data_IF_571219149186
#
_entry.id   IF_571219149186
#
_cell.length_a   1.000
_cell.length_b   1.000
_cell.length_c   1.000
_cell.angle_alpha   90.00
_cell.angle_beta   90.00
_cell.angle_gamma   90.00
#
_symmetry.space_group_name_H-M   'P 1'
#
loop_
_entity.id
_entity.type
_entity.pdbx_description
1 polymer ?
#
# COMPACT_ATOMS: atom_id res chain seq x y z
N UNK A 1 74.23 -15.20 11.60
CA UNK A 1 75.82 -16.21 11.08
C UNK A 1 75.05 -17.48 10.26
N UNK A 2 74.92 -16.85 8.66
CA UNK A 2 75.75 -17.46 7.81
C UNK A 2 76.64 -18.68 7.36
N UNK A 3 76.17 -18.31 6.08
CA UNK A 3 77.18 -18.62 4.78
C UNK A 3 77.28 -20.67 4.86
N UNK A 4 76.87 -21.27 4.02
CA UNK A 4 77.17 -21.43 2.71
C UNK A 4 78.34 -22.20 2.51
N UNK A 5 77.65 -23.48 1.36
CA UNK A 5 78.75 -23.76 0.28
C UNK A 5 78.23 -25.23 -0.04
N UNK A 6 77.47 -25.67 -0.91
CA UNK A 6 77.45 -26.80 -2.13
C UNK A 6 78.98 -27.55 -1.63
N UNK A 7 78.02 -28.84 -2.03
CA UNK A 7 78.62 -29.78 -2.89
C UNK A 7 77.72 -30.58 -3.87
N UNK A 8 77.72 -30.25 -5.11
CA UNK A 8 77.46 -30.85 -6.14
C UNK A 8 77.47 -32.29 -6.11
N UNK A 9 75.78 -33.10 -6.19
CA UNK A 9 75.58 -34.53 -6.19
C UNK A 9 73.97 -34.72 -6.37
N UNK A 10 73.15 -34.11 -5.30
CA UNK A 10 71.60 -34.91 -5.59
C UNK A 10 71.13 -33.77 -6.27
N UNK A 11 71.13 -32.82 -6.86
CA UNK A 11 70.17 -32.19 -7.89
C UNK A 11 70.31 -32.90 -9.09
N UNK A 12 71.62 -33.19 -9.75
CA UNK A 12 71.81 -34.03 -10.97
C UNK A 12 70.98 -35.76 -11.11
N UNK A 13 71.11 -36.16 -9.55
CA UNK A 13 70.33 -37.51 -9.44
C UNK A 13 68.77 -37.30 -9.43
N UNK A 14 68.26 -35.96 -8.97
CA UNK A 14 66.78 -36.24 -9.03
C UNK A 14 66.39 -35.77 -10.02
N UNK A 15 67.28 -35.00 -11.00
CA UNK A 15 66.76 -34.23 -12.37
C UNK A 15 66.95 -35.57 -13.42
N UNK A 16 67.77 -36.61 -13.31
CA UNK A 16 67.91 -37.41 -14.57
C UNK A 16 67.09 -38.43 -14.51
N UNK A 17 66.27 -38.70 -12.61
CA UNK A 17 65.07 -39.54 -12.71
C UNK A 17 63.87 -38.65 -12.96
N UNK A 18 63.94 -37.66 -12.96
CA UNK A 18 62.61 -36.83 -13.23
C UNK A 18 62.05 -36.57 -15.04
N UNK A 19 63.31 -36.59 -15.62
CA UNK A 19 64.01 -36.25 -16.73
C UNK A 19 63.81 -37.96 -17.56
N UNK A 20 63.81 -39.06 -16.96
CA UNK A 20 63.31 -40.38 -17.12
C UNK A 20 62.19 -40.69 -16.92
N UNK A 21 61.36 -40.03 -16.16
CA UNK A 21 59.84 -40.59 -15.79
C UNK A 21 59.16 -39.23 -17.46
N UNK A 22 59.76 -38.63 -18.04
CA UNK A 22 58.99 -37.44 -19.16
C UNK A 22 59.84 -37.97 -20.19
N UNK A 23 60.51 -39.17 -20.24
CA UNK A 23 61.52 -39.50 -21.89
C UNK A 23 60.70 -41.06 -22.21
N UNK A 24 60.96 -41.64 -20.86
CA UNK A 24 59.41 -42.82 -21.25
C UNK A 24 58.27 -42.31 -22.00
N UNK A 25 58.33 -42.10 -23.18
CA UNK A 25 56.73 -42.30 -24.15
C UNK A 25 55.91 -43.48 -23.52
N UNK A 26 55.17 -43.15 -22.72
CA UNK A 26 53.77 -44.09 -21.98
C UNK A 26 53.08 -44.49 -23.48
N UNK A 27 53.83 -45.69 -23.90
CA UNK A 27 52.72 -46.49 -25.14
C UNK A 27 50.75 -46.26 -24.93
N UNK A 28 50.49 -45.01 -24.43
CA UNK A 28 48.96 -45.33 -24.00
C UNK A 28 48.42 -43.73 -23.73
N UNK A 29 49.19 -43.04 -25.17
CA UNK A 29 48.84 -41.55 -24.74
C UNK A 29 47.85 -41.37 -26.24
N UNK A 30 48.13 -42.54 -27.04
CA UNK A 30 47.77 -42.15 -28.39
C UNK A 30 46.78 -43.30 -28.84
N UNK A 31 46.19 -43.87 -27.71
CA UNK A 31 45.18 -44.88 -27.55
C UNK A 31 43.73 -44.25 -26.68
N UNK A 32 43.85 -43.09 -26.45
CA UNK A 32 42.74 -42.17 -25.75
C UNK A 32 41.67 -42.00 -26.19
N UNK A 33 40.76 -43.00 -27.08
CA UNK A 33 39.77 -42.85 -27.49
C UNK A 33 38.31 -42.46 -26.69
N UNK A 34 37.63 -41.75 -27.03
CA UNK A 34 36.75 -41.61 -25.96
C UNK A 34 35.83 -42.51 -25.57
N UNK A 35 35.50 -42.69 -24.67
CA UNK A 35 34.64 -43.76 -24.34
C UNK A 35 33.75 -44.09 -24.83
N UNK A 36 33.84 -45.33 -25.40
CA UNK A 36 32.16 -45.90 -26.40
C UNK A 36 31.15 -46.03 -25.17
N UNK A 37 29.82 -45.62 -25.68
CA UNK A 37 28.86 -45.42 -24.56
C UNK A 37 28.17 -46.25 -24.06
N UNK A 38 28.49 -47.19 -24.23
CA UNK A 38 28.35 -48.48 -23.09
C UNK A 38 29.64 -48.84 -22.24
N UNK A 39 30.83 -48.21 -22.33
CA UNK A 39 31.73 -47.83 -21.25
C UNK A 39 31.20 -46.95 -20.58
N UNK A 40 30.52 -45.83 -20.74
CA UNK A 40 30.10 -44.50 -19.79
C UNK A 40 28.87 -45.16 -19.01
N UNK A 41 28.20 -46.00 -19.75
CA UNK A 41 26.85 -46.52 -18.26
C UNK A 41 27.25 -47.44 -18.02
N UNK A 42 28.68 -48.20 -18.00
CA UNK A 42 28.96 -49.18 -16.85
C UNK A 42 29.42 -48.21 -16.09
N UNK A 43 30.46 -47.16 -16.22
CA UNK A 43 31.03 -46.65 -15.24
C UNK A 43 29.55 -45.34 -14.74
N UNK A 44 28.59 -44.52 -14.89
CA UNK A 44 27.94 -44.31 -14.41
C UNK A 44 27.04 -44.70 -13.62
N UNK A 45 26.71 -46.69 -13.77
CA UNK A 45 26.14 -46.93 -13.04
C UNK A 45 26.67 -48.05 -12.15
N UNK A 46 28.03 -47.90 -11.71
CA UNK A 46 28.70 -48.72 -11.07
C UNK A 46 29.11 -46.73 -10.37
N UNK A 47 28.90 -45.89 -10.45
CA UNK A 47 28.97 -44.73 -9.42
C UNK A 47 27.49 -45.01 -8.94
N UNK A 48 26.82 -45.12 -9.64
CA UNK A 48 25.16 -44.84 -8.80
C UNK A 48 25.25 -46.19 -7.64
N UNK A 49 25.36 -47.34 -7.87
CA UNK A 49 25.80 -47.97 -6.95
C UNK A 49 26.68 -48.05 -5.81
N UNK A 50 27.51 -47.25 -6.18
CA UNK A 50 28.50 -47.08 -5.11
C UNK A 50 27.80 -45.92 -4.04
N UNK A 51 27.18 -45.03 -5.06
CA UNK A 51 26.56 -43.49 -4.36
C UNK A 51 25.28 -44.05 -3.54
N UNK A 52 24.70 -44.91 -4.26
CA UNK A 52 23.23 -45.82 -3.09
C UNK A 52 23.77 -46.72 -1.90
N UNK A 53 25.00 -47.31 -2.15
CA UNK A 53 25.19 -48.03 -1.29
C UNK A 53 25.94 -47.47 -0.03
N UNK A 54 26.48 -46.12 -0.56
CA UNK A 54 27.12 -45.02 0.54
C UNK A 54 25.91 -44.90 1.07
N UNK A 55 24.89 -43.88 0.69
CA UNK A 55 24.12 -43.08 0.94
C UNK A 55 23.04 -43.69 2.26
N UNK A 56 23.05 -44.99 1.38
CA UNK A 56 22.11 -46.60 2.69
C UNK A 56 22.81 -46.07 3.88
N UNK A 57 24.48 -46.37 3.83
CA UNK A 57 24.71 -46.12 5.08
C UNK A 57 24.97 -44.79 6.05
N UNK A 58 25.14 -44.09 5.33
CA UNK A 58 25.67 -42.70 6.05
C UNK A 58 24.88 -41.98 6.19
N UNK A 59 23.55 -42.12 5.91
CA UNK A 59 21.81 -41.19 5.56
C UNK A 59 21.09 -42.07 7.17
N UNK A 60 21.46 -43.41 7.17
CA UNK A 60 20.85 -43.69 8.19
C UNK A 60 19.15 -44.13 8.05
N UNK A 61 18.65 -44.04 7.16
CA UNK A 61 17.45 -44.34 6.65
C UNK A 61 16.37 -45.56 7.07
N UNK A 62 17.36 -46.37 7.12
CA UNK A 62 16.79 -48.04 7.75
C UNK A 62 16.55 -47.88 9.06
N UNK A 63 17.77 -47.48 9.54
CA UNK A 63 18.11 -47.34 11.02
C UNK A 63 16.72 -46.40 11.61
N UNK A 64 16.59 -45.45 11.14
CA UNK A 64 15.03 -44.45 11.57
C UNK A 64 14.23 -45.19 10.73
N UNK A 65 13.80 -45.24 10.01
CA UNK A 65 12.29 -46.70 9.86
C UNK A 65 12.23 -47.43 10.80
N UNK A 66 13.50 -48.23 11.28
CA UNK A 66 13.36 -49.12 12.20
C UNK A 66 12.80 -48.27 13.58
N UNK A 67 13.78 -47.61 13.94
CA UNK A 67 13.44 -46.74 14.84
C UNK A 67 11.66 -46.33 14.94
N UNK A 68 11.14 -45.55 14.10
CA UNK A 68 9.40 -45.15 13.84
C UNK A 68 8.74 -46.82 14.20
N UNK A 69 8.97 -47.89 13.62
CA UNK A 69 8.66 -49.21 14.37
C UNK A 69 8.49 -49.37 15.75
N UNK A 70 9.32 -49.21 15.88
CA UNK A 70 9.70 -49.99 17.60
C UNK A 70 9.15 -48.33 18.38
N UNK A 71 9.16 -47.94 18.21
CA UNK A 71 8.74 -46.32 19.04
C UNK A 71 7.23 -46.14 18.46
N UNK A 72 6.41 -46.92 17.61
CA UNK A 72 5.23 -46.82 17.39
C UNK A 72 4.29 -47.00 18.22
N UNK A 73 4.48 -47.23 19.67
CA UNK A 73 3.99 -47.11 21.00
C UNK A 73 3.60 -45.62 21.15
N UNK A 74 5.06 -45.00 21.16
CA UNK A 74 4.90 -43.42 21.27
C UNK A 74 4.01 -42.53 20.79
N UNK A 75 3.58 -42.77 19.55
CA UNK A 75 2.73 -42.24 18.92
C UNK A 75 1.78 -42.64 18.22
N UNK A 76 1.00 -41.73 17.59
CA UNK A 76 -0.21 -42.74 17.63
C UNK A 76 -0.56 -41.81 15.74
N UNK A 77 -1.04 -42.59 14.56
CA UNK A 77 -1.42 -42.01 13.71
C UNK A 77 -2.87 -41.66 13.24
N UNK A 78 -2.49 -40.32 13.22
CA UNK A 78 -3.76 -39.94 13.19
C UNK A 78 -4.58 -39.39 11.68
N UNK A 79 -5.15 -39.85 11.33
CA UNK A 79 -5.95 -39.24 9.77
C UNK A 79 -6.63 -37.94 9.78
N UNK A 80 -5.73 -36.92 8.98
CA UNK A 80 -6.40 -35.74 8.83
C UNK A 80 -7.91 -35.74 7.96
N UNK A 81 -8.36 -35.36 8.39
CA UNK A 81 -9.92 -35.04 7.86
C UNK A 81 -10.27 -33.67 7.14
N UNK A 82 -9.57 -33.20 6.22
CA UNK A 82 -9.73 -32.17 5.64
C UNK A 82 -10.87 -31.18 6.14
N UNK A 83 -11.89 -31.61 5.59
CA UNK A 83 -12.86 -30.94 5.79
C UNK A 83 -13.17 -30.03 7.38
N UNK A 84 -12.89 -31.23 7.79
CA UNK A 84 -13.22 -30.64 9.40
C UNK A 84 -11.95 -29.79 9.70
N UNK A 85 -10.81 -29.76 9.25
CA UNK A 85 -9.72 -28.77 9.41
C UNK A 85 -10.52 -27.74 8.43
N UNK A 86 -11.17 -27.36 7.59
CA UNK A 86 -11.61 -26.04 7.08
C UNK A 86 -12.61 -25.26 7.99
N UNK A 87 -13.74 -26.24 8.00
CA UNK A 87 -14.66 -25.92 8.62
C UNK A 87 -14.40 -25.55 10.37
N UNK A 88 -13.23 -25.68 11.04
CA UNK A 88 -12.47 -25.49 12.32
C UNK A 88 -11.71 -24.12 12.04
N UNK A 89 -11.29 -24.16 10.88
CA UNK A 89 -10.55 -23.01 10.53
C UNK A 89 -11.59 -21.68 10.61
N UNK A 90 -12.69 -22.09 9.79
CA UNK A 90 -13.64 -20.81 9.04
C UNK A 90 -14.37 -20.42 10.49
N UNK A 91 -14.50 -21.41 11.10
CA UNK A 91 -15.05 -20.95 12.50
C UNK A 91 -14.05 -20.47 13.57
N UNK A 92 -13.01 -20.68 13.25
CA UNK A 92 -12.00 -19.96 14.32
C UNK A 92 -11.97 -18.54 13.62
N UNK A 93 -11.49 -18.16 12.34
CA UNK A 93 -11.36 -17.26 11.41
C UNK A 93 -13.18 -16.18 12.12
N UNK A 94 -14.02 -16.96 12.10
CA UNK A 94 -15.40 -15.98 11.89
C UNK A 94 -15.30 -15.68 13.87
N UNK A 95 -14.72 -16.32 14.83
CA UNK A 95 -14.87 -15.77 15.89
C UNK A 95 -14.00 -14.38 16.05
N UNK A 96 -12.56 -14.69 15.47
CA UNK A 96 -12.19 -13.75 15.40
C UNK A 96 -12.20 -12.35 15.11
N UNK A 97 -12.82 -12.66 13.73
CA UNK A 97 -13.22 -11.32 13.14
C UNK A 97 -14.95 -11.06 14.14
N UNK A 98 -15.71 -11.89 14.80
CA UNK A 98 -16.69 -11.43 16.07
C UNK A 98 -16.15 -10.37 16.83
N UNK A 99 -14.94 -11.27 17.03
CA UNK A 99 -14.36 -10.36 18.25
C UNK A 99 -13.78 -8.52 17.75
N UNK A 100 -12.96 -8.41 17.13
CA UNK A 100 -12.75 -7.48 16.04
C UNK A 100 -14.01 -6.60 16.19
N UNK A 101 -15.09 -6.78 15.54
CA UNK A 101 -16.20 -6.35 15.26
C UNK A 101 -16.72 -5.40 16.85
N UNK A 102 -17.09 -6.53 17.44
CA UNK A 102 -17.69 -6.17 18.94
C UNK A 102 -16.64 -4.85 19.15
N UNK A 103 -15.18 -4.84 19.39
CA UNK A 103 -14.30 -4.04 20.29
C UNK A 103 -14.64 -2.53 18.94
N UNK A 104 -14.93 -2.55 17.67
CA UNK A 104 -15.26 -1.36 16.87
C UNK A 104 -16.78 -0.96 16.94
N UNK A 105 -17.85 -1.57 16.93
CA UNK A 105 -18.97 -1.44 17.81
C UNK A 105 -19.07 -0.35 18.81
N UNK A 106 -18.65 -0.47 19.53
CA UNK A 106 -18.02 -0.27 21.19
C UNK A 106 -17.45 1.24 21.08
N UNK A 107 -16.18 1.64 20.54
CA UNK A 107 -15.69 2.44 20.01
C UNK A 107 -16.18 3.27 19.47
N UNK A 108 -16.80 2.64 17.82
CA UNK A 108 -17.84 3.75 16.71
C UNK A 108 -18.90 4.04 17.78
N UNK A 109 -19.84 3.40 18.73
CA UNK A 109 -20.96 3.76 19.19
C UNK A 109 -20.32 4.95 20.70
N UNK A 110 -19.55 4.98 21.27
CA UNK A 110 -18.56 5.74 22.21
C UNK A 110 -18.48 7.03 21.31
N UNK A 111 -18.03 6.92 20.51
CA UNK A 111 -17.19 8.06 19.78
C UNK A 111 -18.54 8.87 19.32
N UNK A 112 -19.14 8.10 18.64
CA UNK A 112 -20.38 9.47 18.57
C UNK A 112 -21.30 10.09 19.51
N UNK A 113 -21.61 9.34 21.14
CA UNK A 113 -22.14 9.57 21.85
C UNK A 113 -20.95 10.92 22.40
N UNK A 114 -19.76 10.59 22.31
CA UNK A 114 -18.69 11.17 23.57
C UNK A 114 -18.62 13.13 22.57
N UNK A 115 -18.85 13.15 21.03
CA UNK A 115 -18.87 14.10 19.86
C UNK A 115 -20.62 14.75 19.79
N UNK A 116 -21.10 14.13 20.54
CA UNK A 116 -22.66 14.41 20.39
C UNK A 116 -22.78 15.55 21.69
N UNK A 117 -22.01 15.00 22.78
CA UNK A 117 -21.92 15.78 24.65
C UNK A 117 -20.84 16.92 24.53
N UNK A 118 -20.16 16.52 23.66
CA UNK A 118 -19.23 17.55 22.96
C UNK A 118 -19.50 19.32 23.13
N UNK A 119 -18.90 20.43 23.89
CA UNK A 119 -19.49 21.81 23.49
C UNK A 119 -18.05 22.22 22.76
N UNK A 120 -18.14 23.26 21.94
CA UNK A 120 -17.00 23.62 21.11
C UNK A 120 -16.76 24.60 22.32
N UNK A 121 -15.14 24.66 21.89
CA UNK A 121 -14.46 25.64 22.84
C UNK A 121 -13.77 26.99 21.83
N UNK A 122 -13.46 27.78 21.83
CA UNK A 122 -13.06 28.74 21.02
C UNK A 122 -11.55 28.70 21.44
N UNK A 123 -11.63 29.31 22.95
CA UNK A 123 -10.77 29.51 23.88
C UNK A 123 -9.38 28.57 24.13
N UNK A 124 -9.76 27.32 23.61
CA UNK A 124 -8.56 26.34 24.11
C UNK A 124 -7.61 26.94 23.50
N UNK A 125 -6.25 26.56 24.19
CA UNK A 125 -5.00 26.77 23.57
C UNK A 125 -3.99 25.85 23.73
N UNK A 126 -3.25 25.25 22.28
CA UNK A 126 -2.66 24.29 22.48
C UNK A 126 -1.44 23.67 23.97
N UNK A 127 -1.02 24.90 24.77
CA UNK A 127 -0.37 24.60 26.08
C UNK A 127 -1.65 24.08 27.39
N UNK A 128 -3.00 24.05 27.08
CA UNK A 128 -3.64 23.68 27.84
C UNK A 128 -4.22 22.07 27.81
N UNK A 129 -3.75 21.82 26.17
CA UNK A 129 -3.42 20.22 25.84
C UNK A 129 -2.50 19.22 26.73
N UNK A 130 -3.30 17.94 26.97
CA UNK A 130 -2.54 17.08 27.62
C UNK A 130 -2.73 15.87 26.87
N UNK A 131 -1.54 15.71 25.75
CA UNK A 131 -1.79 14.49 24.34
C UNK A 131 -0.49 14.52 24.33
N UNK A 132 0.24 12.67 23.74
CA UNK A 132 0.97 12.34 23.61
C UNK A 132 1.25 13.06 21.56
N UNK A 133 1.68 13.52 21.62
CA UNK A 133 2.34 13.98 19.75
C UNK A 133 2.94 12.74 19.51
N UNK A 134 3.06 11.73 18.26
CA UNK A 134 3.51 11.01 18.08
C UNK A 134 4.79 11.20 17.17
N UNK A 135 4.76 12.63 16.73
CA UNK A 135 5.76 13.32 15.89
C UNK A 135 6.79 13.73 16.52
N UNK A 136 6.14 13.81 17.86
CA UNK A 136 7.00 15.03 18.42
C UNK A 136 8.92 14.90 18.75
N UNK A 137 9.19 13.59 18.35
CA UNK A 137 10.57 13.35 18.56
C UNK A 137 11.07 14.04 16.92
N UNK A 138 10.16 13.62 16.28
CA UNK A 138 10.60 13.65 14.75
C UNK A 138 11.00 15.64 14.51
N UNK A 139 10.05 16.33 14.92
CA UNK A 139 9.91 17.89 15.25
C UNK A 139 11.27 18.36 16.16
N UNK A 140 11.81 17.50 17.18
CA UNK A 140 13.23 17.94 17.58
C UNK A 140 14.39 17.99 17.08
N UNK A 141 14.45 16.48 15.95
CA UNK A 141 15.57 16.72 14.69
C UNK A 141 15.54 17.64 13.80
N UNK A 142 14.47 18.15 13.81
CA UNK A 142 14.56 19.17 12.56
C UNK A 142 14.95 20.69 12.92
N UNK A 143 15.37 21.16 13.81
CA UNK A 143 15.71 22.18 14.44
C UNK A 143 16.87 22.71 14.88
N UNK A 144 18.41 21.71 13.89
CA UNK A 144 19.65 22.56 14.05
C UNK A 144 19.65 23.83 14.42
N UNK A 145 19.10 24.67 15.46
CA UNK A 145 19.28 26.09 15.93
C UNK A 145 18.40 26.08 16.90
N UNK A 146 19.92 26.45 17.88
CA UNK A 146 19.56 27.06 19.51
C UNK A 146 17.83 27.58 19.90
N UNK A 147 17.56 26.15 20.71
CA UNK A 147 16.39 27.04 21.40
C UNK A 147 15.69 25.73 22.23
N UNK A 148 16.23 25.40 23.48
CA UNK A 148 14.84 24.46 24.12
C UNK A 148 13.52 25.10 24.26
N UNK A 149 12.61 24.45 23.28
CA UNK A 149 11.35 24.60 23.70
C UNK A 149 10.96 23.49 24.08
N UNK A 150 11.22 23.36 25.44
CA UNK A 150 10.59 21.92 26.12
C UNK A 150 8.52 22.91 26.30
N UNK A 151 7.89 22.53 25.43
CA UNK A 151 6.71 22.84 25.26
C UNK A 151 6.04 21.44 26.46
N UNK A 152 5.73 21.90 27.74
CA UNK A 152 5.65 21.69 28.55
C UNK A 152 4.11 20.96 28.77
N UNK A 153 3.71 20.47 28.20
CA UNK A 153 2.64 20.39 27.42
C UNK A 153 2.37 18.63 27.10
N UNK A 154 3.90 18.27 26.30
CA UNK A 154 3.89 17.13 25.78
C UNK A 154 4.16 15.66 26.54
N UNK A 155 3.30 14.97 27.01
CA UNK A 155 3.53 14.21 27.73
C UNK A 155 4.52 13.03 27.51
N UNK A 156 5.94 13.02 28.74
CA UNK A 156 6.91 12.16 27.98
C UNK A 156 6.37 10.75 28.83
N UNK A 157 6.89 9.92 28.03
CA UNK A 157 6.23 8.50 28.26
C UNK A 157 7.40 7.32 28.04
N UNK A 158 7.28 6.44 28.95
CA UNK A 158 8.37 5.16 28.85
C UNK A 158 7.45 4.28 27.87
N UNK A 159 8.72 3.47 26.95
CA UNK A 159 7.85 3.10 25.92
C UNK A 159 8.36 1.54 26.23
N UNK A 160 8.43 0.52 25.90
CA UNK A 160 8.46 -1.32 25.72
C UNK A 160 8.05 -1.81 24.77
N UNK A 161 9.12 -2.66 24.35
CA UNK A 161 9.47 -2.96 22.62
C UNK A 161 8.10 -4.30 23.19
N UNK A 162 7.59 -4.61 22.49
CA UNK A 162 6.56 -5.30 22.13
C UNK A 162 6.68 -6.24 20.83
N UNK A 163 6.48 -7.59 21.26
CA UNK A 163 7.13 -8.75 20.02
C UNK A 163 5.47 -8.45 19.10
N UNK A 164 4.32 -8.48 19.47
CA UNK A 164 3.28 -8.69 18.89
C UNK A 164 2.87 -7.27 17.76
N UNK A 165 3.63 -5.96 18.65
CA UNK A 165 3.61 -5.02 17.57
C UNK A 165 4.76 -4.89 16.78
N UNK A 166 5.96 -5.43 17.14
CA UNK A 166 7.67 -5.39 16.53
C UNK A 166 7.51 -4.22 16.42
N UNK A 167 7.45 -3.19 17.56
CA UNK A 167 7.80 -1.92 18.02
C UNK A 167 7.44 -1.71 19.73
N UNK A 168 8.11 -0.16 19.84
CA UNK A 168 7.94 0.25 21.28
C UNK A 168 7.05 1.01 21.10
N UNK A 169 6.29 0.34 22.40
CA UNK A 169 4.58 0.96 22.74
C UNK A 169 4.23 1.09 24.14
N UNK A 170 3.29 1.95 24.92
CA UNK A 170 3.08 2.54 25.76
C UNK A 170 1.40 2.44 25.41
N UNK A 171 1.57 1.33 27.09
CA UNK A 171 -0.08 0.91 27.61
C UNK A 171 -1.27 1.55 27.62
N UNK A 172 -0.58 3.37 28.71
CA UNK A 172 -1.01 3.84 29.35
C UNK A 172 -1.61 4.98 28.65
N UNK A 173 -1.33 5.55 27.38
CA UNK A 173 -2.20 6.27 26.41
C UNK A 173 -2.17 5.88 25.39
N UNK A 174 -2.51 6.80 24.52
CA UNK A 174 -3.05 7.14 23.34
C UNK A 174 -1.48 8.24 22.57
N UNK A 175 -1.60 7.45 21.71
CA UNK A 175 -0.70 8.64 20.68
C UNK A 175 -1.40 8.85 19.53
N UNK A 176 -1.33 10.38 19.17
CA UNK A 176 -2.21 11.10 18.15
C UNK A 176 -0.68 11.85 17.02
N UNK A 177 -1.56 11.38 15.74
CA UNK A 177 -0.62 11.56 14.34
C UNK A 177 -1.40 12.63 13.69
N UNK A 178 -0.89 13.90 13.47
CA UNK A 178 -1.87 14.92 13.22
C UNK A 178 -0.82 15.36 11.48
N UNK A 179 -1.57 15.04 10.25
CA UNK A 179 -0.46 15.54 9.14
C UNK A 179 0.17 16.81 9.51
N UNK A 180 1.08 16.66 8.29
CA UNK A 180 2.58 17.78 8.50
C UNK A 180 2.05 18.80 7.69
N UNK A 181 0.93 18.92 7.35
CA UNK A 181 0.33 20.65 6.73
C UNK A 181 -0.95 20.81 7.09
N UNK A 182 -1.33 20.33 8.45
CA UNK A 182 -2.55 20.99 9.29
C UNK A 182 -1.67 21.33 10.51
N UNK A 183 -2.06 22.74 10.53
CA UNK A 183 -1.65 23.28 12.03
C UNK A 183 -2.20 22.75 13.31
N UNK A 184 -1.38 22.19 14.05
CA UNK A 184 -1.95 21.51 15.47
C UNK A 184 -3.14 22.52 16.47
N UNK A 185 -2.08 23.93 16.20
CA UNK A 185 -3.04 24.79 16.99
C UNK A 185 -4.38 25.25 16.63
N UNK A 186 -4.65 25.08 15.55
CA UNK A 186 -5.96 25.16 15.31
C UNK A 186 -6.95 25.04 15.57
N UNK A 187 -8.27 26.03 15.98
CA UNK A 187 -9.39 25.63 16.98
C UNK A 187 -10.12 24.30 16.29
N UNK A 188 -9.71 23.97 15.48
CA UNK A 188 -10.53 22.80 14.88
C UNK A 188 -10.60 21.31 15.29
N UNK A 189 -8.62 21.80 15.21
CA UNK A 189 -7.99 20.80 15.79
C UNK A 189 -7.65 20.50 17.54
N UNK A 190 -7.88 21.30 17.88
CA UNK A 190 -7.81 21.44 19.60
C UNK A 190 -9.04 20.83 20.12
N UNK A 191 -9.70 21.26 19.32
CA UNK A 191 -11.67 20.89 19.83
C UNK A 191 -11.58 18.84 19.41
N UNK A 192 -10.94 19.05 18.44
CA UNK A 192 -11.15 17.12 18.20
C UNK A 192 -10.28 16.38 19.11
N UNK A 193 -9.02 16.97 19.83
CA UNK A 193 -8.14 16.49 20.28
C UNK A 193 -8.73 16.16 22.03
N UNK A 194 -9.62 17.16 22.03
CA UNK A 194 -10.02 17.47 23.69
C UNK A 194 -11.31 16.38 23.90
N UNK A 195 -12.32 16.55 22.32
CA UNK A 195 -13.34 15.27 22.69
C UNK A 195 -12.92 13.55 22.78
N UNK A 196 -11.75 13.48 22.05
CA UNK A 196 -11.39 12.09 20.95
C UNK A 196 -10.03 11.52 22.71
N UNK A 197 -9.50 12.46 23.75
CA UNK A 197 -9.26 12.12 24.55
C UNK A 197 -10.08 11.36 25.15
N UNK A 198 -11.73 11.43 25.61
CA UNK A 198 -12.48 10.15 26.33
C UNK A 198 -12.11 8.92 25.69
N UNK A 199 -11.59 8.80 24.56
CA UNK A 199 -12.00 7.84 23.37
C UNK A 199 -10.67 6.43 24.20
N UNK A 200 -10.06 7.07 24.76
CA UNK A 200 -8.58 6.57 25.33
C UNK A 200 -9.43 4.92 26.40
N UNK A 201 -9.90 5.80 27.31
CA UNK A 201 -11.03 4.57 28.34
C UNK A 201 -11.18 4.00 27.25
N UNK A 202 -12.21 3.68 26.24
CA UNK A 202 -12.09 2.24 25.73
C UNK A 202 -11.40 1.69 24.57
N UNK A 203 -10.62 2.79 23.99
CA UNK A 203 -9.06 1.67 23.98
C UNK A 203 -8.80 0.81 24.86
N UNK A 204 -8.37 1.25 25.40
CA UNK A 204 -7.48 0.32 26.56
C UNK A 204 -8.83 -0.79 27.29
N UNK A 205 -9.79 -0.34 27.29
CA UNK A 205 -11.05 -1.67 27.61
C UNK A 205 -11.34 -2.82 26.85
N UNK A 206 -11.15 -2.38 25.09
CA UNK A 206 -11.03 -3.07 24.43
C UNK A 206 -9.50 -4.27 24.29
N UNK A 207 -8.45 -3.70 24.80
CA UNK A 207 -7.08 -4.25 24.90
C UNK A 207 -7.18 -5.16 26.12
N UNK A 208 -7.57 -4.74 27.14
CA UNK A 208 -7.86 -5.84 28.02
C UNK A 208 -8.77 -7.04 28.26
N UNK A 209 -10.13 -6.55 27.17
CA UNK A 209 -10.68 -8.01 26.95
C UNK A 209 -10.34 -8.48 26.07
N UNK A 210 -9.83 -8.41 24.91
CA UNK A 210 -9.06 -9.30 23.87
C UNK A 210 -7.35 -8.14 23.37
N UNK A 211 -6.16 -9.47 24.72
CA UNK A 211 -4.83 -8.92 24.42
C UNK A 211 -3.97 -9.25 23.03
N UNK A 212 -5.21 -9.81 22.07
CA UNK A 212 -4.66 -10.19 21.06
C UNK A 212 -4.67 -9.24 20.08
N UNK A 213 -5.49 -8.25 20.39
CA UNK A 213 -6.24 -7.14 19.30
C UNK A 213 -4.58 -6.24 19.23
N UNK A 214 -4.52 -5.75 17.99
CA UNK A 214 -3.26 -5.02 17.50
C UNK A 214 -3.61 -3.54 17.61
N UNK A 215 -3.54 -3.00 16.44
CA UNK A 215 -3.52 -0.90 16.66
C UNK A 215 -5.35 -0.99 16.52
N UNK A 216 -5.46 -0.31 17.40
CA UNK A 216 -6.40 0.34 17.82
C UNK A 216 -6.62 1.56 17.20
N UNK A 217 -7.34 2.59 15.92
CA UNK A 217 -7.31 3.86 15.59
C UNK A 217 -8.36 4.08 15.66
N UNK A 218 -8.88 6.06 15.70
CA UNK A 218 -9.85 6.78 15.33
C UNK A 218 -8.95 7.53 14.29
N UNK A 219 -9.79 7.77 12.78
CA UNK A 219 -9.31 8.94 12.06
C UNK A 219 -10.56 9.86 12.03
N UNK A 220 -9.91 11.03 12.78
CA UNK A 220 -10.85 11.71 12.58
C UNK A 220 -11.07 12.89 10.49
N UNK A 221 -12.45 12.96 10.44
CA UNK A 221 -12.36 14.08 9.71
C UNK A 221 -11.39 15.43 9.51
N UNK A 222 -11.12 15.92 10.07
CA UNK A 222 -10.01 16.76 10.59
C UNK A 222 -8.58 16.92 9.85
N UNK A 223 -8.62 15.28 9.64
CA UNK A 223 -7.27 14.35 9.64
C UNK A 223 -6.63 13.92 10.38
N UNK A 224 -6.89 14.40 12.00
CA UNK A 224 -6.26 13.99 13.16
C UNK A 224 -6.59 12.32 13.20
N UNK A 225 -5.63 11.69 13.84
CA UNK A 225 -5.97 10.30 14.01
C UNK A 225 -4.99 9.86 15.57
N UNK A 226 -5.81 9.42 16.35
CA UNK A 226 -5.54 8.60 17.59
C UNK A 226 -5.27 7.54 17.80
N UNK A 227 -4.39 6.84 18.14
CA UNK A 227 -4.57 5.15 17.82
C UNK A 227 -3.89 4.46 19.35
N UNK A 228 -4.05 3.77 19.81
CA UNK A 228 -3.48 2.67 20.96
C UNK A 228 -2.88 1.28 20.31
N UNK A 229 -1.88 1.01 21.36
CA UNK A 229 -1.24 2.01 22.02
C UNK A 229 -0.68 2.63 22.26
N UNK A 230 -0.35 3.52 22.52
CA UNK A 230 0.62 4.74 22.41
C UNK A 230 1.91 4.48 21.59
N UNK A 231 2.99 4.78 20.64
CA UNK A 231 3.97 4.37 20.04
C UNK A 231 4.41 5.76 19.00
N UNK A 232 5.52 6.13 19.17
CA UNK A 232 6.66 7.22 18.29
C UNK A 232 6.47 6.63 17.25
N UNK A 233 5.65 7.69 16.15
CA UNK A 233 5.61 8.11 14.64
C UNK A 233 7.08 8.30 14.25
N UNK A 234 7.72 6.77 13.24
CA UNK A 234 9.15 6.76 12.72
C UNK A 234 8.83 6.96 11.32
N UNK A 235 8.80 8.06 10.62
CA UNK A 235 9.41 8.19 9.24
C UNK A 235 10.66 8.13 8.52
N UNK A 236 11.29 6.83 7.88
CA UNK A 236 12.77 6.75 7.87
C UNK A 236 12.93 8.28 7.05
N UNK A 237 13.91 9.29 7.41
CA UNK A 237 14.75 10.22 6.46
C UNK A 237 13.97 11.08 5.62
N UNK A 238 12.33 11.16 5.33
CA UNK A 238 11.72 11.81 4.35
C UNK A 238 10.49 12.47 5.39
N UNK A 239 10.29 13.44 4.88
CA UNK A 239 8.85 14.17 4.77
C UNK A 239 7.76 13.60 5.19
N UNK A 240 7.43 13.22 6.17
CA UNK A 240 6.03 12.54 6.39
C UNK A 240 4.94 13.28 5.96
N UNK A 241 4.39 12.55 4.21
CA UNK A 241 2.65 13.25 3.59
C UNK A 241 1.48 12.22 4.26
N UNK A 242 1.60 11.43 5.20
CA UNK A 242 0.68 10.35 6.00
C UNK A 242 -0.54 11.22 6.23
N UNK A 243 -1.92 10.94 5.50
CA UNK A 243 -3.16 11.83 6.04
C UNK A 243 -3.89 10.44 6.13
N UNK A 244 -4.16 10.39 7.08
CA UNK A 244 -5.37 9.28 7.23
C UNK A 244 -6.51 9.03 6.44
N UNK A 245 -6.91 10.14 5.96
CA UNK A 245 -8.21 10.56 5.18
C UNK A 245 -7.76 10.05 3.91
N UNK A 246 -6.61 9.83 3.13
CA UNK A 246 -6.27 9.22 1.98
C UNK A 246 -6.01 7.63 2.15
N UNK A 247 -5.55 7.19 3.24
CA UNK A 247 -5.90 5.55 3.78
C UNK A 247 -6.50 4.97 3.10
N UNK A 248 -6.05 3.46 2.70
CA UNK A 248 -7.85 2.61 2.15
C UNK A 248 -8.33 1.76 3.25
N UNK A 249 -7.92 1.92 4.38
CA UNK A 249 -9.28 1.72 5.03
C UNK A 249 -9.76 2.82 5.38
N UNK A 250 -9.85 3.96 5.33
CA UNK A 250 -10.40 5.35 5.47
C UNK A 250 -11.62 5.39 5.10
N UNK A 251 -11.28 5.60 3.46
CA UNK A 251 -11.89 5.67 2.23
C UNK A 251 -12.88 4.68 2.24
N UNK A 252 -12.57 3.27 2.26
CA UNK A 252 -13.62 1.84 2.06
C UNK A 252 -14.79 2.18 3.46
N UNK A 253 -14.37 2.61 4.32
CA UNK A 253 -15.59 2.82 5.22
C UNK A 253 -16.42 4.17 5.19
N UNK A 254 -15.64 5.27 4.97
CA UNK A 254 -16.12 6.62 4.80
C UNK A 254 -17.04 6.65 3.09
N UNK A 255 -16.87 5.64 2.16
CA UNK A 255 -17.43 5.73 1.14
C UNK A 255 -17.83 4.29 0.22
N UNK A 256 -19.26 4.49 -0.40
CA UNK A 256 -19.41 3.07 -1.31
C UNK A 256 -18.70 2.98 -2.64
N UNK A 257 -18.55 1.86 -2.80
CA UNK A 257 -18.06 1.58 -4.30
C UNK A 257 -18.60 2.33 -5.05
N UNK A 258 -17.88 2.88 -6.37
CA UNK A 258 -18.56 4.24 -7.20
C UNK A 258 -17.70 3.49 -8.41
N UNK A 259 -18.57 3.77 -9.77
CA UNK A 259 -18.28 4.01 -10.85
C UNK A 259 -17.91 5.48 -11.22
N UNK A 260 -17.16 5.70 -11.52
CA UNK A 260 -16.02 7.32 -11.73
C UNK A 260 -15.75 7.36 -13.40
N UNK A 261 -15.97 8.56 -13.83
CA UNK A 261 -15.47 8.54 -15.45
C UNK A 261 -14.76 10.72 -14.81
N UNK A 262 -13.36 10.40 -14.99
CA UNK A 262 -12.60 11.03 -15.11
C UNK A 262 -12.75 12.19 -16.58
N UNK A 263 -13.02 13.28 -17.08
CA UNK A 263 -13.04 13.89 -17.98
C UNK A 263 -11.37 14.85 -17.75
N UNK A 264 -10.38 14.95 -18.23
CA UNK A 264 -9.25 15.86 -18.44
C UNK A 264 -9.26 16.47 -19.59
N UNK A 265 -10.05 18.25 -19.43
CA UNK A 265 -9.00 19.27 -20.58
C UNK A 265 -8.47 19.39 -20.98
N UNK A 266 -8.11 19.07 -22.39
CA UNK A 266 -6.75 18.97 -23.31
C UNK A 266 -6.85 20.60 -24.40
N UNK A 267 -7.76 21.21 -24.19
CA UNK A 267 -7.41 22.32 -24.90
C UNK A 267 -6.22 23.27 -25.01
N UNK A 268 -6.52 24.06 -25.97
CA UNK A 268 -4.95 24.84 -25.77
C UNK A 268 -4.83 25.70 -24.47
N UNK A 269 -5.94 26.17 -23.67
CA UNK A 269 -5.77 26.92 -22.65
C UNK A 269 -5.56 26.60 -21.54
N UNK A 270 -5.40 25.10 -21.24
CA UNK A 270 -4.76 24.39 -20.23
C UNK A 270 -3.11 24.67 -19.89
N UNK A 271 -2.68 24.75 -21.53
CA UNK A 271 -1.27 24.13 -22.10
C UNK A 271 -0.11 24.95 -20.63
N UNK A 272 0.84 24.27 -20.11
CA UNK A 272 1.81 24.46 -19.33
C UNK A 272 1.58 24.02 -18.20
N UNK A 273 2.04 25.17 -17.32
CA UNK A 273 1.35 24.55 -15.49
C UNK A 273 0.08 24.04 -15.47
N UNK A 274 -1.36 24.84 -15.95
CA UNK A 274 -2.33 24.43 -15.31
C UNK A 274 -2.07 22.74 -16.18
N UNK A 275 -1.88 22.22 -16.72
CA UNK A 275 -2.25 20.56 -17.70
C UNK A 275 -1.12 20.21 -16.54
N UNK A 276 0.07 20.45 -16.17
CA UNK A 276 0.97 19.85 -15.35
C UNK A 276 0.42 19.44 -14.47
N UNK A 277 -0.64 20.74 -13.10
CA UNK A 277 -1.32 20.77 -12.01
C UNK A 277 -2.43 19.41 -12.45
N UNK A 278 -3.17 19.47 -13.86
CA UNK A 278 -4.28 18.88 -13.81
C UNK A 278 -3.69 17.26 -13.77
N UNK A 279 -2.85 16.64 -14.35
CA UNK A 279 -2.03 15.88 -14.40
C UNK A 279 -1.76 15.33 -12.84
N UNK A 280 -1.30 15.65 -12.27
CA UNK A 280 -0.73 15.49 -10.66
C UNK A 280 -2.20 15.31 -9.90
N UNK A 281 -3.04 16.15 -10.41
CA UNK A 281 -4.18 16.03 -9.43
C UNK A 281 -4.74 14.28 -9.82
N UNK A 282 -5.08 14.05 -11.38
CA UNK A 282 -5.93 13.14 -11.49
C UNK A 282 -4.58 11.60 -11.34
N UNK A 283 -3.45 11.99 -11.29
CA UNK A 283 -2.46 10.98 -10.76
C UNK A 283 -3.31 10.39 -9.27
N UNK A 284 -3.29 11.56 -8.29
CA UNK A 284 -3.63 11.58 -6.56
C UNK A 284 -4.96 11.28 -6.64
N UNK A 285 -5.96 11.61 -7.69
CA UNK A 285 -7.45 10.76 -7.28
C UNK A 285 -7.37 9.47 -7.98
N UNK A 286 -6.75 8.85 -8.36
CA UNK A 286 -6.66 7.29 -9.10
C UNK A 286 -6.06 6.87 -7.70
N UNK A 287 -5.29 6.99 -6.92
CA UNK A 287 -4.74 6.70 -5.81
C UNK A 287 -5.77 6.69 -4.33
N UNK A 288 -6.86 6.94 -4.65
CA UNK A 288 -7.80 6.93 -3.92
C UNK A 288 -8.86 6.47 -4.16
N UNK A 289 -8.80 5.61 -5.41
CA UNK A 289 -9.76 4.48 -5.83
C UNK A 289 -9.67 3.64 -5.23
N UNK A 290 -10.31 2.31 -4.73
CA UNK A 290 -10.31 0.88 -4.33
C UNK A 290 -10.38 -0.20 -5.30
N UNK A 291 -10.00 -1.24 -5.25
CA UNK A 291 -10.40 -2.58 -6.20
C UNK A 291 -11.62 -2.56 -6.22
N UNK A 292 -12.96 -2.47 -5.47
CA UNK A 292 -14.37 -2.32 -5.78
C UNK A 292 -14.84 -1.26 -6.92
N UNK A 293 -13.86 -0.28 -6.92
CA UNK A 293 -14.50 1.19 -7.65
C UNK A 293 -14.12 0.73 -9.18
N UNK A 294 -14.93 1.29 -9.94
CA UNK A 294 -14.75 1.50 -11.52
C UNK A 294 -13.92 2.43 -12.32
N UNK A 295 -13.51 2.71 -12.96
CA UNK A 295 -12.50 3.86 -13.24
C UNK A 295 -12.51 3.93 -14.89
N UNK A 296 -12.89 5.04 -15.48
CA UNK A 296 -12.41 5.60 -16.93
C UNK A 296 -12.30 7.20 -17.14
N UNK A 297 -10.53 7.60 -17.31
CA UNK A 297 -9.93 8.31 -17.83
C UNK A 297 -10.25 8.40 -19.43
N UNK A 298 -11.05 10.11 -19.52
CA UNK A 298 -10.97 10.56 -20.99
C UNK A 298 -10.22 11.64 -20.74
N UNK A 299 -9.57 11.93 -21.78
CA UNK A 299 -9.68 13.31 -22.65
C UNK A 299 -10.52 14.17 -23.46
N UNK A 300 -10.40 15.79 -23.45
CA UNK A 300 -11.28 16.05 -24.56
C UNK A 300 -11.01 17.34 -25.03
N UNK A 301 -10.98 18.08 -25.91
CA UNK A 301 -10.44 19.24 -26.69
C UNK A 301 -11.99 19.17 -27.69
N UNK A 302 -11.82 19.49 -28.54
CA UNK A 302 -12.90 19.06 -29.73
C UNK A 302 -13.90 17.64 -29.87
N UNK A 303 -13.12 16.61 -29.28
CA UNK A 303 -13.32 15.78 -29.27
C UNK A 303 -13.25 14.97 -27.84
N UNK A 304 -13.93 14.09 -27.12
CA UNK A 304 -13.95 13.18 -26.42
C UNK A 304 -13.08 11.75 -26.42
N UNK A 305 -12.27 11.53 -26.06
CA UNK A 305 -11.23 9.58 -26.40
C UNK A 305 -11.17 9.43 -24.88
N UNK A 306 -10.98 7.84 -24.98
CA UNK A 306 -10.65 7.80 -23.57
C UNK A 306 -9.11 7.82 -23.60
N UNK A 307 -8.09 7.62 -22.82
CA UNK A 307 -6.75 8.17 -22.33
C UNK A 307 -6.34 6.91 -23.24
N UNK A 308 -6.66 5.31 -22.24
CA UNK A 308 -6.71 4.17 -22.73
C UNK A 308 -7.39 3.52 -23.79
N UNK A 309 -6.50 3.49 -25.26
CA UNK A 309 -7.98 2.84 -26.52
C UNK A 309 -7.83 1.58 -25.76
N UNK A 310 -7.28 0.83 -25.18
CA UNK A 310 -7.77 -0.50 -24.64
C UNK A 310 -9.04 -0.52 -24.29
N UNK A 311 -9.59 0.40 -23.08
CA UNK A 311 -10.25 0.39 -21.86
C UNK A 311 -11.56 1.10 -22.71
N UNK A 312 -12.28 0.77 -23.53
CA UNK A 312 -13.75 1.30 -24.24
C UNK A 312 -14.65 1.31 -23.12
N UNK A 313 -14.78 0.84 -22.27
CA UNK A 313 -15.76 1.13 -20.80
C UNK A 313 -14.86 1.18 -19.91
N UNK A 314 -15.63 1.26 -18.40
CA UNK A 314 -15.04 1.55 -17.05
C UNK A 314 -14.46 0.22 -16.19
N UNK A 315 -13.20 0.15 -16.19
CA UNK A 315 -12.07 -0.93 -15.95
C UNK A 315 -12.32 -0.59 -14.01
N UNK A 316 -12.10 -1.87 -13.66
CA UNK A 316 -11.51 -2.23 -12.01
C UNK A 316 -10.55 -1.32 -11.70
N UNK A 317 -10.55 -0.47 -10.31
CA UNK A 317 -9.72 0.30 -10.28
C UNK A 317 -8.50 -0.48 -9.39
N UNK A 318 -8.17 -1.64 -10.14
CA UNK A 318 -6.78 -2.35 -9.51
C UNK A 318 -5.37 -1.76 -9.63
N UNK A 319 -4.34 -1.92 -9.04
CA UNK A 319 -2.82 -1.52 -8.63
C UNK A 319 -2.52 -1.94 -10.51
N UNK A 320 -2.55 -2.72 -11.23
CA UNK A 320 -2.01 -3.02 -12.52
C UNK A 320 -3.10 -1.63 -13.41
N UNK A 321 -4.36 -1.34 -13.17
CA UNK A 321 -5.25 -0.71 -14.38
C UNK A 321 -4.87 0.69 -14.13
N UNK A 322 -5.07 1.03 -12.82
CA UNK A 322 -4.42 2.36 -12.24
C UNK A 322 -3.13 2.34 -12.70
N UNK A 323 -1.68 2.00 -12.93
CA UNK A 323 -0.41 2.19 -12.86
C UNK A 323 -0.72 2.93 -14.94
N UNK A 324 -1.34 1.82 -15.83
CA UNK A 324 -1.80 2.12 -16.90
C UNK A 324 -2.55 3.29 -17.24
N UNK A 325 -3.36 3.59 -16.38
CA UNK A 325 -4.00 5.05 -16.57
C UNK A 325 -3.00 6.24 -16.28
N UNK A 326 -2.09 5.99 -14.98
CA UNK A 326 -0.97 6.98 -14.84
C UNK A 326 -0.03 7.53 -15.85
N UNK A 327 0.15 6.17 -16.41
CA UNK A 327 1.33 6.28 -17.74
C UNK A 327 0.49 7.26 -18.63
N UNK A 328 -0.69 7.13 -18.84
CA UNK A 328 -1.47 7.99 -20.20
C UNK A 328 -1.84 8.50 -19.89
N UNK A 329 -2.28 9.64 -18.48
CA UNK A 329 -2.63 10.58 -18.07
C UNK A 329 -0.99 12.15 -18.28
N UNK A 330 0.04 10.86 -18.06
CA UNK A 330 1.65 12.28 -18.06
C UNK A 330 1.70 12.76 -19.36
N UNK A 331 1.43 11.44 -20.54
CA UNK A 331 1.58 11.87 -22.03
C UNK A 331 0.55 12.35 -22.49
N UNK A 332 -0.48 13.39 -21.97
CA UNK A 332 -1.50 13.95 -22.38
C UNK A 332 -0.56 15.17 -22.59
N UNK A 333 -1.19 16.05 -24.46
CA UNK A 333 -0.66 16.91 -24.71
C UNK A 333 -2.00 18.16 -24.83
N UNK A 334 -1.73 19.46 -24.56
CA UNK A 334 -2.79 20.01 -24.55
C UNK A 334 -2.95 20.52 -26.30
N UNK A 335 -3.74 20.71 -27.28
CA UNK A 335 -4.22 20.98 -28.53
C UNK A 335 -5.80 21.10 -28.84
N UNK A 336 -5.77 21.94 -29.12
CA UNK A 336 -7.24 22.69 -30.02
C UNK A 336 -8.11 23.59 -28.99
N UNK A 337 -9.14 23.36 -29.33
CA UNK A 337 -10.67 24.55 -28.51
C UNK A 337 -11.74 23.37 -27.73
N UNK A 338 -12.47 23.93 -26.60
CA UNK A 338 -12.65 23.61 -25.90
C UNK A 338 -14.23 23.41 -26.05
N UNK A 339 -14.53 21.78 -26.25
CA UNK A 339 -15.87 21.51 -26.12
C UNK A 339 -16.43 20.70 -25.11
N UNK A 340 -16.82 21.15 -24.27
CA UNK A 340 -17.73 20.09 -22.83
C UNK A 340 -18.65 19.31 -23.33
N UNK A 341 -19.70 19.69 -24.08
CA UNK A 341 -20.51 18.79 -24.89
C UNK A 341 -20.10 17.63 -25.26
N UNK A 342 -19.23 17.37 -25.87
CA UNK A 342 -18.51 15.90 -26.23
C UNK A 342 -17.71 15.38 -25.06
N UNK A 343 -17.07 15.87 -23.96
CA UNK A 343 -16.55 15.37 -22.94
C UNK A 343 -18.08 15.06 -22.15
N UNK A 344 -18.85 15.44 -22.13
CA UNK A 344 -20.02 14.93 -20.92
C UNK A 344 -20.62 14.00 -21.68
N UNK A 345 -21.41 14.08 -23.51
CA UNK A 345 -21.95 12.96 -23.97
C UNK A 345 -20.82 11.46 -23.94
N UNK A 346 -19.51 11.51 -23.94
CA UNK A 346 -18.82 10.85 -23.67
C UNK A 346 -19.26 10.03 -22.52
N UNK A 347 -19.13 11.00 -21.21
CA UNK A 347 -18.90 10.32 -19.92
C UNK A 347 -20.21 9.73 -19.90
N UNK A 348 -21.69 10.58 -19.93
CA UNK A 348 -22.74 9.37 -19.72
C UNK A 348 -22.89 8.68 -20.59
N UNK A 349 -21.92 8.11 -21.94
CA UNK A 349 -22.59 7.49 -22.47
C UNK A 349 -21.41 6.01 -21.76
N UNK A 350 -20.38 6.45 -21.36
CA UNK A 350 -19.72 5.67 -20.51
C UNK A 350 -20.55 4.70 -18.89
N UNK A 351 -21.53 5.81 -18.47
CA UNK A 351 -21.86 5.53 -17.08
C UNK A 351 -23.26 4.83 -17.31
N UNK A 352 -23.71 5.17 -18.24
CA UNK A 352 -25.06 4.78 -19.31
C UNK A 352 -25.75 3.79 -19.97
N UNK A 353 -24.65 3.50 -20.57
CA UNK A 353 -25.29 2.20 -21.71
C UNK A 353 -24.88 1.07 -20.69
N UNK A 354 -26.05 0.55 -20.79
CA UNK A 354 -26.21 -0.95 -20.27
C UNK A 354 -24.85 -1.86 -21.30
N UNK A 355 -23.64 -2.31 -20.66
CA UNK A 355 -22.52 -3.20 -21.65
C UNK A 355 -22.83 -4.66 -20.40
N UNK A 356 -22.68 -5.61 -20.94
CA UNK A 356 -22.39 -6.54 -19.63
C UNK A 356 -21.01 -6.49 -19.50
N UNK A 357 -20.32 -5.88 -19.05
CA UNK A 357 -18.99 -5.01 -18.12
C UNK A 357 -19.35 -5.00 -16.60
N UNK A 358 -18.65 -5.88 -15.70
CA UNK A 358 -18.39 -5.49 -14.56
C UNK A 358 -18.34 -4.20 -13.92
N UNK A 359 -19.77 -3.75 -13.25
CA UNK A 359 -19.32 -1.98 -12.67
C UNK A 359 -19.43 -2.23 -10.96
N UNK A 360 -19.58 -1.40 -10.42
CA UNK A 360 -19.66 -1.72 -9.07
C UNK A 360 -21.42 -1.02 -8.69
N UNK A 361 -22.27 -0.34 -9.95
CA UNK A 361 -23.46 -0.01 -9.82
C UNK A 361 -23.96 0.72 -8.67
N UNK A 362 -23.00 1.26 -7.89
CA UNK A 362 -23.68 2.21 -6.81
C UNK A 362 -23.66 3.65 -7.36
N UNK A 363 -22.65 4.23 -6.44
CA UNK A 363 -22.30 5.96 -6.59
C UNK A 363 -22.32 5.91 -8.35
N UNK A 364 -22.64 6.71 -9.43
CA UNK A 364 -22.09 7.40 -10.77
C UNK A 364 -21.92 8.91 -10.42
N UNK A 365 -20.81 9.05 -11.11
CA UNK A 365 -19.49 10.06 -10.61
C UNK A 365 -19.06 10.43 -11.75
N UNK A 366 -18.82 11.89 -12.24
CA UNK A 366 -17.98 12.41 -13.22
C UNK A 366 -17.19 13.41 -12.87
N UNK A 367 -16.16 13.46 -12.62
CA UNK A 367 -14.99 14.71 -12.68
C UNK A 367 -14.41 15.39 -13.71
N UNK A 368 -14.70 16.78 -13.70
CA UNK A 368 -13.94 17.21 -14.60
C UNK A 368 -12.76 18.34 -14.26
N UNK A 369 -11.88 18.31 -14.80
CA UNK A 369 -10.34 19.19 -14.70
C UNK A 369 -10.58 19.95 -15.76
N UNK A 370 -10.27 21.54 -15.35
CA UNK A 370 -9.92 22.35 -16.36
C UNK A 370 -9.52 23.71 -15.70
N UNK A 371 -9.44 24.69 -16.86
CA UNK A 371 -8.72 25.83 -16.01
C UNK A 371 -10.05 26.97 -16.59
N UNK A 372 -11.12 26.98 -16.49
CA UNK A 372 -12.58 27.65 -16.45
C UNK A 372 -13.14 27.13 -18.12
N UNK A 373 -14.35 27.97 -17.93
CA UNK A 373 -14.77 27.89 -19.50
C UNK A 373 -16.14 28.45 -19.74
N UNK A 374 -16.72 29.05 -20.71
CA UNK A 374 -17.65 30.05 -20.99
C UNK A 374 -19.05 29.22 -21.10
N UNK A 375 -18.85 27.80 -21.71
CA UNK A 375 -20.62 26.79 -21.87
C UNK A 375 -20.64 26.20 -20.62
N UNK A 376 -22.29 25.97 -20.41
CA UNK A 376 -22.63 25.13 -18.97
C UNK A 376 -23.15 23.52 -19.58
N UNK A 377 -22.61 23.90 -21.15
CA UNK A 377 -23.49 22.13 -21.45
C UNK A 377 -24.68 21.83 -21.05
N UNK A 378 -26.01 22.87 -20.70
CA UNK A 378 -26.77 22.45 -19.72
C UNK A 378 -27.66 21.45 -20.68
N UNK A 379 -28.21 21.58 -22.12
CA UNK A 379 -28.66 20.85 -23.24
C UNK A 379 -28.45 19.46 -22.64
N UNK A 380 -26.74 19.08 -21.84
CA UNK A 380 -26.44 17.66 -22.46
C UNK A 380 -27.21 17.14 -20.59
N UNK A 381 -26.80 17.82 -20.17
CA UNK A 381 -27.47 17.61 -18.29
C UNK A 381 -29.03 17.37 -18.62
N UNK A 382 -29.49 18.08 -19.40
CA UNK A 382 -30.97 18.04 -19.33
C UNK A 382 -31.66 17.08 -19.90
N UNK A 383 -30.40 16.25 -21.04
CA UNK A 383 -31.11 15.06 -21.77
C UNK A 383 -30.48 13.70 -21.21
N UNK A 384 -29.89 13.84 -20.27
CA UNK A 384 -29.05 12.81 -19.79
C UNK A 384 -29.05 12.59 -18.31
N UNK A 385 -29.25 13.43 -17.35
CA UNK A 385 -29.35 13.71 -15.97
C UNK A 385 -30.48 14.22 -15.33
N UNK A 386 -31.08 15.09 -16.06
CA UNK A 386 -32.40 15.70 -15.37
C UNK A 386 -33.63 15.21 -15.86
N UNK A 387 -34.52 15.12 -15.04
CA UNK A 387 -34.90 15.84 -13.45
C UNK A 387 -33.87 14.86 -12.47
N UNK A 388 -33.79 13.53 -12.67
CA UNK A 388 -33.83 12.58 -11.02
C UNK A 388 -32.28 12.51 -10.94
N UNK A 389 -31.16 13.70 -11.61
CA UNK A 389 -29.97 14.19 -11.14
C UNK A 389 -29.10 12.29 -10.29
N UNK A 390 -29.09 11.29 -11.30
CA UNK A 390 -28.81 10.03 -10.55
C UNK A 390 -27.15 10.24 -10.69
N UNK A 391 -26.59 11.35 -11.23
CA UNK A 391 -24.83 11.21 -12.07
C UNK A 391 -24.70 12.37 -11.03
N UNK A 392 -24.07 12.32 -10.25
CA UNK A 392 -23.08 13.13 -9.72
C UNK A 392 -21.94 14.02 -10.36
N UNK A 393 -21.31 15.62 -10.81
CA UNK A 393 -20.72 15.68 -11.32
C UNK A 393 -19.74 16.80 -10.39
N UNK A 394 -18.67 16.40 -10.07
CA UNK A 394 -17.35 17.70 -9.95
C UNK A 394 -16.79 18.41 -10.49
N UNK A 395 -16.87 19.65 -10.67
CA UNK A 395 -15.46 20.59 -11.36
C UNK A 395 -15.10 21.08 -10.58
N UNK A 396 -13.25 20.52 -11.24
CA UNK A 396 -12.16 21.18 -10.92
C UNK A 396 -11.47 22.23 -11.57
N UNK A 397 -11.43 23.71 -11.08
CA UNK A 397 -10.75 24.72 -11.87
C UNK A 397 -9.22 24.61 -11.30
N UNK A 398 -8.27 24.28 -12.18
CA UNK A 398 -6.93 24.39 -11.17
C UNK A 398 -5.87 25.29 -12.30
N UNK A 399 -5.18 25.62 -11.69
CA UNK A 399 -3.96 26.33 -11.71
C UNK A 399 -4.09 27.74 -11.53
N UNK A 400 -3.65 28.82 -12.16
CA UNK A 400 -4.02 30.60 -11.56
C UNK A 400 -4.06 30.49 -13.54
N UNK A 401 -5.47 31.00 -13.60
CA UNK A 401 -5.72 31.94 -14.81
C UNK A 401 -7.26 32.47 -14.37
N UNK A 402 -6.97 33.40 -15.94
CA UNK A 402 -8.07 34.42 -15.70
C UNK A 402 -9.84 34.21 -16.34
N UNK A 403 -9.51 32.88 -16.66
CA UNK A 403 -11.01 32.38 -17.34
C UNK A 403 -12.17 32.34 -16.31
N UNK A 404 -13.24 32.76 -16.79
CA UNK A 404 -14.78 32.28 -16.23
C UNK A 404 -14.79 31.24 -15.56
N UNK A 405 -14.77 30.74 -13.99
CA UNK A 405 -15.39 29.69 -13.15
C UNK A 405 -16.76 29.49 -12.90
N UNK A 406 -17.52 30.62 -13.43
CA UNK A 406 -19.14 30.56 -13.19
C UNK A 406 -19.67 29.89 -13.41
N UNK A 407 -19.53 29.13 -15.04
CA UNK A 407 -20.20 27.73 -15.72
C UNK A 407 -19.59 26.93 -14.35
N UNK A 408 -18.80 26.16 -14.84
CA UNK A 408 -17.73 24.99 -13.64
C UNK A 408 -18.73 24.76 -12.20
N UNK A 409 -19.44 26.35 -11.45
CA UNK A 409 -19.73 26.44 -10.20
C UNK A 409 -21.07 26.06 -10.89
N UNK A 410 -21.43 26.75 -11.30
CA UNK A 410 -23.06 26.10 -11.97
C UNK A 410 -23.61 24.81 -11.91
N UNK A 411 -22.21 24.17 -13.24
CA UNK A 411 -22.34 22.30 -13.47
C UNK A 411 -22.31 22.07 -12.09
N UNK A 412 -21.38 22.24 -11.46
CA UNK A 412 -21.74 21.03 -9.97
C UNK A 412 -22.31 21.66 -8.96
N UNK A 413 -22.67 22.39 -8.80
CA UNK A 413 -24.34 23.33 -8.04
C UNK A 413 -25.69 22.36 -8.75
N UNK A 414 -25.54 22.40 -9.98
CA UNK A 414 -26.75 21.61 -10.56
C UNK A 414 -27.02 20.29 -10.61
N UNK A 415 -25.88 19.58 -9.76
CA UNK A 415 -25.69 18.40 -10.37
C UNK A 415 -25.30 17.21 -9.37
N UNK A 416 -25.85 17.99 -7.94
CA UNK A 416 -25.82 17.72 -6.24
C UNK A 416 -24.24 17.46 -6.19
#
# INVERSE_FOLDING_TARGET
MAIGKGSCSIVCLVSIQIILIFSASWPGAAGLTFPQQYTIMHWARRIEQEIDRVFQHITGAQQLKGIYNEERRRFSLVKNQPRRIVEKVASDIEKLLAKKRKALVRLASEAERLQREHIWQDGIKELDMAYYDSKAEMDYYSMEGEGEVENPSHIKLEFVYDPNFKNDVNYSYTAVQIPTDIYKGAPVILNELNWTQALEKVFMENSQEDPSLLWQAFGSATGVTRYYPASPWKTPNKIDLYDVRRGPWYIQGASSPKDMVILVDVSGSVSGLTLKLIKASVEDLLDTLSDDDYVNVARFNEKAEAVVPCFKHLVQANVRNKKIFKDAVIQMQAKGTTDYKSGFHFAFNQLLNKTNVPRANCNKIIMLFTDGGEDRAQDVFMQYNWPNKTVRVFTFSVGQHNYDVTPLQWIACTNK
#
